data_IF_055209440259
#
_entry.id   IF_055209440259
#
_cell.length_a   1.000
_cell.length_b   1.000
_cell.length_c   1.000
_cell.angle_alpha   90.00
_cell.angle_beta   90.00
_cell.angle_gamma   90.00
#
_symmetry.space_group_name_H-M   'P 1'
#
loop_
_entity.id
_entity.type
_entity.pdbx_description
1 polymer ?
#
# COMPACT_ATOMS: atom_id res chain seq x y z
N UNK A 1 -9.36 10.12 3.42
CA UNK A 1 -8.14 9.68 3.69
C UNK A 1 -8.03 9.11 5.08
N UNK A 2 -7.36 7.72 5.11
CA UNK A 2 -7.32 6.79 6.47
C UNK A 2 -6.17 7.89 7.06
N UNK A 3 -6.27 7.70 7.82
CA UNK A 3 -5.33 8.09 9.06
C UNK A 3 -4.60 7.23 9.83
N UNK A 4 -3.35 6.75 10.00
CA UNK A 4 -2.61 5.67 10.83
C UNK A 4 -2.84 6.11 12.28
N UNK A 5 -3.88 5.67 13.12
CA UNK A 5 -3.81 6.23 14.58
C UNK A 5 -3.41 4.63 15.24
N UNK A 6 -4.12 4.85 16.24
CA UNK A 6 -3.47 3.35 17.61
C UNK A 6 -4.39 2.26 17.03
N UNK A 7 -5.19 2.35 16.53
CA UNK A 7 -6.35 1.33 16.40
C UNK A 7 -6.02 0.42 14.65
N UNK A 8 -5.53 1.18 13.75
CA UNK A 8 -4.94 0.81 12.54
C UNK A 8 -3.46 0.31 12.72
N UNK A 9 -2.68 1.16 13.68
CA UNK A 9 -1.17 0.58 13.85
C UNK A 9 -1.30 -1.16 14.83
N UNK A 10 -2.12 -1.19 15.77
CA UNK A 10 -2.99 -2.59 16.16
C UNK A 10 -3.56 -3.62 15.20
N UNK A 11 -4.59 -3.56 14.09
CA UNK A 11 -4.66 -4.34 13.61
C UNK A 11 -3.99 -4.44 12.31
N UNK A 12 -2.86 -3.36 12.18
CA UNK A 12 -2.14 -4.18 10.95
C UNK A 12 -0.26 -4.16 11.35
N UNK A 13 -0.43 -4.66 13.22
CA UNK A 13 0.74 -5.48 13.13
C UNK A 13 1.80 -6.53 12.81
N UNK A 14 1.27 -7.25 12.11
CA UNK A 14 1.96 -8.57 11.76
C UNK A 14 1.97 -7.83 10.08
N UNK A 15 0.93 -7.17 9.14
CA UNK A 15 1.44 -6.68 8.34
C UNK A 15 2.55 -5.50 8.28
N UNK A 16 2.60 -4.89 8.93
CA UNK A 16 3.64 -3.69 8.94
C UNK A 16 5.46 -4.21 8.99
N UNK A 17 5.04 -5.53 9.91
CA UNK A 17 6.36 -6.44 10.56
C UNK A 17 6.79 -6.89 9.15
N UNK A 18 5.38 -7.96 8.64
CA UNK A 18 5.78 -8.69 7.15
C UNK A 18 6.74 -7.52 6.50
N UNK A 19 6.04 -6.20 5.89
CA UNK A 19 6.71 -5.64 5.25
C UNK A 19 8.08 -5.40 5.61
N UNK A 20 8.38 -4.58 6.86
CA UNK A 20 9.80 -4.73 7.39
C UNK A 20 10.79 -5.35 6.66
N UNK A 21 10.58 -7.07 7.08
CA UNK A 21 11.15 -7.70 6.89
C UNK A 21 11.85 -8.11 5.24
N UNK A 22 11.27 -7.82 4.63
CA UNK A 22 11.48 -7.12 2.77
C UNK A 22 12.45 -6.33 3.01
N UNK A 23 13.10 -5.66 4.01
CA UNK A 23 14.32 -4.60 4.33
C UNK A 23 15.70 -5.70 3.42
N UNK A 24 15.76 -6.68 4.39
CA UNK A 24 16.70 -8.14 4.19
C UNK A 24 16.48 -8.58 2.75
N UNK A 25 17.47 -8.83 2.16
CA UNK A 25 17.98 -9.48 0.37
C UNK A 25 17.23 -10.75 0.32
N UNK A 26 17.61 -11.75 1.45
CA UNK A 26 16.87 -13.19 1.93
C UNK A 26 15.67 -13.21 1.74
N UNK A 27 14.99 -12.46 2.81
CA UNK A 27 13.99 -12.74 2.63
C UNK A 27 13.20 -12.29 1.33
N UNK A 28 13.26 -11.16 0.57
CA UNK A 28 12.55 -11.05 -0.59
C UNK A 28 12.78 -12.10 -1.65
N UNK A 29 13.86 -12.51 -1.32
CA UNK A 29 14.40 -13.82 -2.31
C UNK A 29 13.39 -15.49 -2.09
N UNK A 30 13.32 -15.41 -0.70
CA UNK A 30 12.41 -16.36 -0.46
C UNK A 30 11.02 -15.80 -0.75
N UNK A 31 10.23 -14.96 -0.45
CA UNK A 31 9.27 -14.04 -0.77
C UNK A 31 8.58 -14.50 -2.19
N UNK A 32 9.65 -13.77 -3.02
CA UNK A 32 9.27 -14.21 -4.63
C UNK A 32 9.63 -15.44 -5.01
N UNK A 33 10.08 -16.58 -4.59
CA UNK A 33 10.35 -17.71 -4.44
C UNK A 33 8.67 -18.45 -4.53
N UNK A 34 8.34 -18.02 -3.47
CA UNK A 34 6.93 -18.47 -2.95
C UNK A 34 6.15 -17.41 -2.26
N UNK A 35 5.40 -16.65 -2.65
CA UNK A 35 4.61 -15.55 -2.09
C UNK A 35 4.02 -15.75 -1.04
N UNK A 36 2.97 -17.10 -0.93
CA UNK A 36 2.12 -17.34 0.02
C UNK A 36 2.36 -18.36 1.09
N UNK A 37 3.48 -19.30 0.92
CA UNK A 37 4.41 -19.93 2.15
C UNK A 37 5.31 -18.68 2.90
N UNK A 38 5.81 -17.75 2.03
CA UNK A 38 6.46 -16.81 2.93
C UNK A 38 5.58 -15.61 3.66
N UNK A 39 4.01 -15.44 2.93
CA UNK A 39 3.21 -15.25 4.03
C UNK A 39 2.48 -16.06 5.19
N UNK A 40 2.26 -16.91 4.84
CA UNK A 40 2.02 -18.13 5.91
C UNK A 40 2.92 -17.75 7.02
N UNK A 41 4.16 -17.87 6.93
CA UNK A 41 4.93 -17.68 7.71
C UNK A 41 4.99 -16.68 9.34
N UNK A 42 4.29 -15.69 8.94
CA UNK A 42 3.55 -14.27 9.37
C UNK A 42 2.20 -14.41 9.89
N UNK A 43 1.73 -14.06 10.98
CA UNK A 43 0.77 -14.03 12.08
C UNK A 43 -0.21 -13.43 11.41
N UNK A 44 -0.68 -12.87 10.02
CA UNK A 44 -1.87 -11.96 9.51
C UNK A 44 -2.69 -12.75 9.25
N UNK A 45 -4.17 -12.11 9.28
CA UNK A 45 -5.21 -12.21 8.70
C UNK A 45 -5.35 -13.01 7.06
N UNK A 46 -6.13 -13.67 6.78
CA UNK A 46 -6.13 -14.38 5.41
C UNK A 46 -6.44 -12.66 4.00
N UNK A 47 -7.31 -11.86 4.79
CA UNK A 47 -7.40 -10.69 3.61
C UNK A 47 -6.15 -10.05 3.62
N UNK A 48 -5.46 -9.76 4.60
CA UNK A 48 -4.01 -9.15 4.12
C UNK A 48 -3.13 -9.95 3.36
N UNK A 49 -3.11 -11.37 3.90
CA UNK A 49 -1.93 -12.06 2.59
C UNK A 49 -2.73 -11.84 1.03
N UNK A 50 -3.96 -11.88 1.15
CA UNK A 50 -4.55 -11.48 -0.18
C UNK A 50 -4.31 -10.80 -0.45
N UNK A 51 -4.21 -9.62 -0.13
CA UNK A 51 -3.80 -7.94 -0.12
C UNK A 51 -2.52 -7.76 -0.57
N UNK A 52 -1.70 -8.33 -0.38
CA UNK A 52 -0.77 -8.11 -0.25
C UNK A 52 -0.46 -9.07 -1.64
N UNK A 53 -0.66 -10.82 -1.99
CA UNK A 53 -0.85 -11.09 -3.10
C UNK A 53 -1.14 -10.56 -4.52
N UNK A 54 -2.37 -9.78 -4.47
CA UNK A 54 -2.65 -9.31 -5.05
C UNK A 54 -2.36 -7.67 -5.51
N UNK A 55 -1.46 -6.70 -4.61
CA UNK A 55 -0.79 -5.78 -4.91
C UNK A 55 -1.80 -4.40 -4.27
N UNK A 56 -2.71 -4.74 -3.70
CA UNK A 56 -4.11 -3.99 -3.58
C UNK A 56 -3.53 -3.19 -2.59
N UNK A 57 -2.67 -2.50 -2.42
CA UNK A 57 -2.15 -1.61 -1.32
C UNK A 57 -3.79 -0.98 -0.53
N UNK A 58 -4.56 -0.28 -0.90
CA UNK A 58 -5.33 0.66 -0.91
C UNK A 58 -6.38 -0.31 0.17
N UNK A 59 -6.34 -1.53 -0.09
CA UNK A 59 -7.17 -2.98 0.68
C UNK A 59 -6.59 -2.57 1.88
N UNK A 60 -4.96 -3.26 1.58
CA UNK A 60 -3.79 -3.45 2.51
C UNK A 60 -4.00 -2.52 3.52
N UNK A 61 -3.98 -0.72 2.90
CA UNK A 61 -3.85 0.67 3.82
C UNK A 61 -5.97 0.30 5.18
N UNK A 62 -6.95 -0.15 4.71
CA UNK A 62 -7.97 -0.39 5.31
C UNK A 62 -8.05 -1.41 6.65
N UNK A 63 -6.98 -2.55 5.99
CA UNK A 63 -6.44 -4.09 7.14
C UNK A 63 -5.51 -3.44 7.92
N UNK A 64 -5.22 -1.77 7.93
CA UNK A 64 -3.79 -1.35 9.19
C UNK A 64 -2.91 -1.34 8.52
N UNK A 65 -2.74 -1.32 6.93
CA UNK A 65 -1.31 -1.65 7.04
C UNK A 65 -0.62 0.42 6.88
N UNK A 66 0.44 0.46 7.14
CA UNK A 66 0.52 1.68 7.29
C UNK A 66 1.09 1.77 5.68
N UNK A 67 1.44 3.16 4.76
CA UNK A 67 1.75 2.89 3.38
C UNK A 67 3.79 3.12 3.46
N UNK A 68 4.34 3.81 4.57
CA UNK A 68 5.63 3.91 5.33
C UNK A 68 6.30 1.95 4.46
N UNK A 69 5.26 1.25 5.25
CA UNK A 69 5.43 0.08 5.36
C UNK A 69 5.67 -0.94 3.99
N UNK A 70 3.69 -0.86 4.09
CA UNK A 70 3.80 -0.96 2.92
C UNK A 70 4.48 -1.05 1.10
N UNK A 71 4.99 0.23 1.17
CA UNK A 71 5.76 0.51 -0.18
C UNK A 71 6.92 -0.08 -0.29
N UNK A 72 7.68 -1.16 1.02
CA UNK A 72 8.45 -2.66 0.78
C UNK A 72 7.58 -3.52 -0.08
N UNK A 73 6.59 -3.69 -0.24
CA UNK A 73 6.67 -4.82 -1.10
C UNK A 73 6.83 -4.01 -2.53
N UNK A 74 6.32 -3.13 -3.46
CA UNK A 74 6.24 -2.52 -4.35
C UNK A 74 8.41 -2.34 -4.37
N UNK A 75 8.65 -2.20 -3.46
CA UNK A 75 9.97 -1.94 -3.15
C UNK A 75 10.89 -2.84 -3.56
N UNK A 76 10.32 -4.29 -3.45
CA UNK A 76 10.63 -5.37 -3.52
C UNK A 76 10.67 -5.78 -4.92
N UNK A 77 9.32 -5.34 -5.33
CA UNK A 77 9.53 -5.78 -6.75
C UNK A 77 9.93 -4.96 -7.84
N UNK A 78 10.86 -3.68 -7.45
CA UNK A 78 11.80 -2.66 -7.82
C UNK A 78 10.66 -1.53 -8.37
N UNK A 79 10.14 -1.21 -7.91
CA UNK A 79 9.05 -0.18 -8.08
C UNK A 79 9.81 1.01 -7.35
N UNK A 80 9.81 2.14 -8.14
CA UNK A 80 9.82 3.64 -7.67
C UNK A 80 8.89 3.77 -6.73
N UNK A 81 8.95 4.84 -5.84
CA UNK A 81 7.48 5.34 -5.35
C UNK A 81 6.61 6.01 -5.92
N UNK A 82 6.72 6.50 -6.95
CA UNK A 82 5.87 7.24 -7.78
C UNK A 82 5.06 5.66 -8.55
N UNK A 83 5.85 5.24 -8.53
CA UNK A 83 4.72 3.65 -9.02
C UNK A 83 3.90 2.84 -8.13
N UNK A 84 4.48 3.41 -6.90
CA UNK A 84 3.60 2.34 -5.92
C UNK A 84 2.53 3.27 -5.54
N UNK A 85 3.12 5.16 -5.40
CA UNK A 85 1.41 5.55 -5.15
C UNK A 85 0.64 5.94 -5.86
N UNK A 86 0.87 5.67 -7.35
CA UNK A 86 -0.04 5.43 -8.68
C UNK A 86 -0.94 4.50 -8.61
N UNK A 87 -0.94 3.38 -8.11
CA UNK A 87 -1.39 2.17 -8.32
C UNK A 87 -2.51 2.48 -7.17
N UNK A 88 -2.52 3.34 -6.64
CA UNK A 88 -3.54 4.14 -5.21
C UNK A 88 -4.66 4.91 -5.80
N UNK A 89 -3.99 5.64 -7.01
CA UNK A 89 -5.16 6.68 -7.88
C UNK A 89 -5.50 5.77 -8.59
N UNK A 90 -7.05 6.93 -9.73
CA UNK A 90 -7.55 6.73 -10.91
C UNK A 90 -5.84 6.74 -11.85
N UNK A 91 -4.93 7.09 -11.53
CA UNK A 91 -4.43 7.33 -12.69
C UNK A 91 -2.89 5.93 -12.40
N UNK A 92 -2.84 5.83 -14.04
CA UNK A 92 -1.32 4.61 -14.15
C UNK A 92 -0.58 6.39 -13.84
N UNK A 93 1.25 4.77 -13.56
CA UNK A 93 2.20 5.94 -13.39
C UNK A 93 2.81 7.00 -14.41
N UNK A 94 2.26 7.01 -15.71
CA UNK A 94 2.53 8.10 -16.77
C UNK A 94 0.92 9.05 -15.94
N UNK A 95 -0.02 8.81 -15.72
CA UNK A 95 -0.98 10.20 -15.65
C UNK A 95 -0.51 10.73 -14.16
N UNK A 96 -0.29 9.61 -13.69
CA UNK A 96 0.15 10.41 -12.18
C UNK A 96 1.16 10.95 -12.33
N UNK A 97 2.72 10.67 -13.07
CA UNK A 97 4.20 11.50 -12.94
C UNK A 97 3.18 12.67 -13.87
N UNK A 98 2.63 13.23 -14.86
CA UNK A 98 1.93 14.36 -16.34
C UNK A 98 1.27 14.82 -14.56
N UNK A 99 0.59 14.37 -14.10
CA UNK A 99 -0.41 15.32 -12.93
C UNK A 99 0.53 15.89 -11.82
N UNK A 100 1.48 15.32 -10.98
CA UNK A 100 2.79 15.64 -10.57
C UNK A 100 3.60 17.19 -11.08
N UNK A 101 3.85 16.74 -12.92
CA UNK A 101 4.22 18.10 -13.48
C UNK A 101 3.48 19.22 -13.56
N UNK A 102 2.01 18.62 -13.71
CA UNK A 102 1.14 20.24 -13.61
C UNK A 102 1.21 20.56 -12.53
N UNK A 103 1.19 20.72 -11.48
CA UNK A 103 1.14 21.43 -10.04
C UNK A 103 0.70 20.07 -9.39
N UNK A 104 0.30 18.93 -9.13
CA UNK A 104 -0.61 18.02 -8.55
C UNK A 104 -1.96 18.03 -8.45
N UNK A 105 -2.49 17.28 -7.58
CA UNK A 105 -3.33 17.07 -7.07
C UNK A 105 -4.40 18.37 -6.54
N UNK A 106 -5.31 19.23 -7.44
CA UNK A 106 -5.97 20.05 -6.44
C UNK A 106 -6.59 19.74 -4.88
N UNK A 107 -6.48 20.20 -3.68
CA UNK A 107 -7.37 20.13 -2.78
C UNK A 107 -8.61 20.19 -3.12
N UNK A 108 -9.50 21.13 -3.98
CA UNK A 108 -10.25 21.79 -4.55
C UNK A 108 -11.26 20.29 -4.33
N UNK A 109 -12.55 20.37 -3.55
CA UNK A 109 -13.54 19.06 -3.44
C UNK A 109 -12.73 17.86 -2.65
N UNK A 110 -11.69 18.10 -2.50
CA UNK A 110 -10.42 16.69 -1.82
C UNK A 110 -10.38 17.07 -0.14
N UNK A 111 -11.08 18.14 0.80
CA UNK A 111 -10.65 18.81 1.78
C UNK A 111 -11.68 17.96 2.76
N UNK A 112 -12.98 17.97 2.48
CA UNK A 112 -14.08 17.41 3.22
C UNK A 112 -15.38 16.42 2.91
N UNK A 113 -15.34 15.66 3.75
CA UNK A 113 -16.27 13.55 2.88
C UNK A 113 -17.50 14.92 2.73
N UNK A 114 -18.19 16.09 3.17
CA UNK A 114 -19.37 16.49 2.41
C UNK A 114 -19.17 17.28 0.69
N UNK A 115 -17.96 17.26 0.65
CA UNK A 115 -17.74 17.39 -1.00
C UNK A 115 -17.56 16.63 -2.19
N UNK A 116 -17.50 14.91 -1.18
CA UNK A 116 -17.99 14.04 -2.36
C UNK A 116 -18.95 13.54 -2.19
N UNK A 117 -20.36 13.99 -1.46
CA UNK A 117 -21.23 13.79 -1.91
C UNK A 117 -21.68 13.26 -3.30
N UNK A 118 -21.40 14.25 -4.55
CA UNK A 118 -22.04 14.25 -5.71
C UNK A 118 -21.05 12.84 -6.86
N UNK A 119 -19.86 12.51 -6.10
CA UNK A 119 -18.75 11.51 -6.46
C UNK A 119 -19.51 10.46 -6.19
N UNK A 120 -20.10 9.73 -7.57
CA UNK A 120 -20.11 8.34 -7.55
C UNK A 120 -19.03 7.09 -7.89
#
# INVERSE_FOLDING_TARGET
>A
TTVFDTDQAAAGYALNQFCRSLMDADNRERFHADERAYLDEWPMSEDQKLGVIARDLNGLITLGGNIYFLAKIGASDGQSYLQIVSSMTENDAAGHAEMMLNGGRSPDGNRYLHEWKDRT
#
